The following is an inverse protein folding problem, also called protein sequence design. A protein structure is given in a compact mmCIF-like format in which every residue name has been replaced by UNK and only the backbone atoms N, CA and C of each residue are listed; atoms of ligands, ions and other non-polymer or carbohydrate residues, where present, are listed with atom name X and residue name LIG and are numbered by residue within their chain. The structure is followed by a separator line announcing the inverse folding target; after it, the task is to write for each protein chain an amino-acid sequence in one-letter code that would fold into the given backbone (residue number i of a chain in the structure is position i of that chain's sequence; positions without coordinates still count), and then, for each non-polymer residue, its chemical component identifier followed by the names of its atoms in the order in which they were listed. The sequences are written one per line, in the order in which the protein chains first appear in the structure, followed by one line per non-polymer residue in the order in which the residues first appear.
data_IF_227476301368
#
_entry.id   IF_227476301368
#
_cell.length_a   1.000
_cell.length_b   1.000
_cell.length_c   1.000
_cell.angle_alpha   90.00
_cell.angle_beta   90.00
_cell.angle_gamma   90.00
#
_symmetry.space_group_name_H-M   'P 1'
#
loop_
_entity.id
_entity.type
_entity.pdbx_description
1 polymer ?
#
# COMPACT_ATOMS: atom_id res chain seq x y z
N UNK A 1 20.59 -13.61 -4.42
CA UNK A 1 19.96 -14.20 -3.09
C UNK A 1 19.80 -13.71 -1.96
N UNK A 2 19.76 -12.61 -1.61
CA UNK A 2 20.29 -11.55 -0.08
C UNK A 2 18.84 -11.78 0.73
N UNK A 3 19.15 -12.48 1.31
CA UNK A 3 18.22 -12.62 3.03
C UNK A 3 19.61 -12.96 3.59
N UNK A 4 20.31 -11.82 4.29
CA UNK A 4 20.87 -12.22 5.46
C UNK A 4 21.92 -10.51 5.24
N UNK A 5 21.09 -9.83 7.06
CA UNK A 5 21.77 -8.88 7.95
C UNK A 5 20.44 -8.69 8.92
N UNK A 6 21.32 -8.97 10.14
CA UNK A 6 20.61 -8.32 11.61
C UNK A 6 18.82 -8.47 12.08
N UNK A 7 19.09 -9.24 13.03
CA UNK A 7 18.16 -9.18 13.62
C UNK A 7 18.23 -7.74 14.98
N UNK A 8 16.94 -7.19 14.96
CA UNK A 8 16.65 -6.71 16.52
C UNK A 8 17.26 -5.53 16.83
N UNK A 9 17.19 -4.23 16.28
CA UNK A 9 16.88 -2.97 16.42
C UNK A 9 15.84 -2.57 15.86
N UNK A 10 14.73 -1.88 16.40
CA UNK A 10 13.47 -1.45 15.70
C UNK A 10 13.86 -0.79 14.35
N UNK A 11 13.52 -0.98 13.12
CA UNK A 11 13.54 -0.64 11.93
C UNK A 11 13.17 0.69 11.91
N UNK A 12 13.41 1.53 11.88
CA UNK A 12 12.66 3.09 11.75
C UNK A 12 12.07 3.15 10.28
N UNK A 13 10.43 3.34 10.65
CA UNK A 13 10.08 2.58 9.38
C UNK A 13 9.83 4.16 8.09
N UNK A 14 10.21 5.10 8.71
CA UNK A 14 10.64 6.11 8.13
C UNK A 14 11.58 6.07 7.09
N UNK A 15 12.37 5.68 7.76
CA UNK A 15 13.99 5.37 6.61
C UNK A 15 13.53 4.17 5.89
N UNK A 16 12.72 2.97 5.99
CA UNK A 16 12.65 2.17 4.92
C UNK A 16 11.29 2.77 4.00
N UNK A 17 10.85 3.84 4.35
CA UNK A 17 9.95 5.15 3.38
C UNK A 17 10.74 5.81 2.80
N UNK A 18 11.53 6.71 3.05
CA UNK A 18 12.36 8.07 2.58
C UNK A 18 13.30 7.35 1.63
N UNK A 19 14.41 6.31 1.18
CA UNK A 19 15.28 6.05 0.68
C UNK A 19 15.01 5.63 -1.18
N UNK A 20 14.26 7.02 -1.36
CA UNK A 20 14.33 6.90 -2.92
C UNK A 20 14.13 8.48 -3.69
N UNK A 21 15.41 9.14 -3.55
CA UNK A 21 15.40 10.23 -3.85
C UNK A 21 16.61 10.67 -4.92
N UNK A 22 16.44 10.99 -6.02
CA UNK A 22 17.40 11.06 -7.10
C UNK A 22 17.78 10.22 -8.33
N UNK A 23 17.27 9.68 -9.28
CA UNK A 23 18.55 10.19 -10.35
C UNK A 23 18.00 10.33 -12.07
N UNK A 24 17.78 11.23 -12.65
CA UNK A 24 16.78 11.44 -14.09
C UNK A 24 17.69 10.95 -14.80
N UNK A 25 17.28 9.86 -15.72
CA UNK A 25 17.61 9.03 -16.89
C UNK A 25 17.24 8.47 -17.68
N UNK A 26 17.10 8.65 -18.85
CA UNK A 26 15.87 8.64 -19.89
C UNK A 26 15.70 7.50 -20.70
N UNK A 27 15.78 6.16 -19.77
CA UNK A 27 15.64 5.49 -20.37
C UNK A 27 14.07 4.90 -18.85
N UNK A 28 13.51 5.14 -18.07
CA UNK A 28 13.16 5.50 -16.99
C UNK A 28 11.85 6.65 -16.63
N UNK A 29 11.04 7.08 -17.81
CA UNK A 29 10.62 8.15 -17.73
C UNK A 29 9.06 7.66 -17.59
N UNK A 30 8.88 6.21 -17.82
CA UNK A 30 7.49 6.18 -17.44
C UNK A 30 7.34 5.47 -15.86
N UNK A 31 8.13 5.07 -15.04
CA UNK A 31 8.63 4.92 -13.87
C UNK A 31 7.72 5.75 -12.95
N UNK A 32 7.00 5.84 -11.84
CA UNK A 32 6.67 6.43 -11.09
C UNK A 32 6.66 6.26 -9.91
N UNK A 33 7.13 6.78 -8.64
CA UNK A 33 7.11 6.29 -7.30
C UNK A 33 6.24 7.31 -6.44
N UNK A 34 5.25 7.32 -5.97
CA UNK A 34 4.68 8.01 -5.38
C UNK A 34 3.70 7.40 -3.68
N UNK A 35 3.55 8.08 -3.00
CA UNK A 35 2.72 7.31 -1.29
C UNK A 35 1.27 8.32 -1.89
N UNK A 36 0.06 7.19 -1.68
CA UNK A 36 -1.09 7.23 -1.36
C UNK A 36 -0.94 7.05 0.21
N UNK A 37 -1.82 8.53 0.67
CA UNK A 37 -2.04 8.71 2.36
C UNK A 37 -3.66 8.41 2.32
N UNK A 38 -3.79 7.98 3.81
CA UNK A 38 -5.12 8.29 4.55
C UNK A 38 -5.33 8.37 5.32
N UNK A 39 -6.22 9.44 5.86
CA UNK A 39 -6.23 9.91 7.15
C UNK A 39 -7.41 8.60 7.83
N UNK A 40 -8.43 8.47 7.44
CA UNK A 40 -9.52 7.58 7.14
C UNK A 40 -9.11 6.30 7.19
N UNK A 41 -9.48 5.28 8.55
CA UNK A 41 -9.32 4.11 8.08
C UNK A 41 -10.03 3.53 6.67
N UNK A 42 -9.63 2.32 6.54
CA UNK A 42 -9.94 1.51 4.81
C UNK A 42 -10.38 0.45 5.77
N UNK A 43 -12.04 0.16 5.25
CA UNK A 43 -12.42 -1.47 5.44
C UNK A 43 -11.56 -2.38 4.79
N UNK A 44 -12.03 -3.55 5.95
CA UNK A 44 -11.16 -4.79 5.56
C UNK A 44 -11.53 -5.87 4.35
N UNK A 45 -12.82 -5.17 4.04
CA UNK A 45 -13.59 -5.97 2.43
C UNK A 45 -12.96 -5.23 1.68
N UNK A 46 -12.92 -3.54 1.63
CA UNK A 46 -12.21 -2.83 0.49
C UNK A 46 -11.10 -2.70 0.44
N UNK A 47 -9.94 -3.10 1.23
CA UNK A 47 -8.85 -3.10 1.42
C UNK A 47 -8.64 -5.07 0.33
N UNK A 48 -9.07 -5.49 0.89
CA UNK A 48 -9.03 -7.02 0.01
C UNK A 48 -9.23 -6.79 -1.49
N UNK A 49 -10.78 -5.98 -1.55
CA UNK A 49 -11.06 -6.03 -3.22
C UNK A 49 -10.18 -4.61 -4.06
N UNK A 50 -9.39 -4.52 -3.40
CA UNK A 50 -8.84 -3.24 -3.89
C UNK A 50 -7.43 -3.59 -4.26
N UNK A 51 -6.54 -4.54 -3.42
CA UNK A 51 -5.48 -5.33 -3.90
C UNK A 51 -5.52 -6.28 -4.64
N UNK A 52 -6.87 -7.37 -5.09
CA UNK A 52 -7.63 -7.96 -5.92
C UNK A 52 -7.28 -7.59 -7.07
N UNK A 53 -7.97 -6.20 -7.28
CA UNK A 53 -8.29 -5.44 -8.07
C UNK A 53 -6.86 -4.49 -9.28
N UNK A 54 -5.89 -4.34 -8.50
CA UNK A 54 -4.37 -3.97 -8.63
C UNK A 54 -3.73 -5.24 -8.73
N UNK A 55 -3.92 -6.26 -8.69
CA UNK A 55 -3.47 -7.68 -9.20
C UNK A 55 -4.09 -7.99 -10.04
N UNK A 56 -5.15 -7.54 -10.65
CA UNK A 56 -5.75 -8.36 -12.02
C UNK A 56 -5.44 -7.22 -12.98
N UNK A 57 -5.32 -5.71 -12.93
CA UNK A 57 -5.14 -4.94 -14.00
C UNK A 57 -4.06 -4.20 -13.85
N UNK A 58 -3.20 -4.12 -12.84
CA UNK A 58 -1.78 -3.65 -13.10
C UNK A 58 -0.62 -4.70 -13.48
N UNK A 59 -0.96 -6.12 -13.04
CA UNK A 59 -0.01 -6.36 -13.85
C UNK A 59 1.55 -6.83 -13.67
N UNK A 60 2.19 -6.38 -14.55
CA UNK A 60 3.86 -6.30 -14.66
C UNK A 60 4.32 -4.68 -14.59
N UNK A 61 3.25 -3.65 -14.98
CA UNK A 61 3.20 -2.38 -14.61
C UNK A 61 3.15 -1.80 -12.90
N UNK A 62 2.84 -2.67 -12.30
CA UNK A 62 3.15 -2.77 -10.64
C UNK A 62 4.13 -3.17 -10.08
N UNK A 63 5.37 -2.41 -10.31
CA UNK A 63 6.96 -2.54 -9.83
C UNK A 63 6.76 -3.45 -8.28
N UNK A 64 6.30 -2.78 -7.87
CA UNK A 64 5.99 -2.57 -5.83
C UNK A 64 5.21 -2.19 -5.62
N UNK A 65 4.72 -2.55 -4.32
CA UNK A 65 3.79 -2.22 -3.44
C UNK A 65 4.13 -2.19 -2.20
N UNK A 66 4.03 -1.33 -1.09
CA UNK A 66 4.62 -1.56 0.15
C UNK A 66 3.73 -1.23 0.94
N UNK A 67 3.56 -1.03 2.31
CA UNK A 67 2.48 -0.37 3.14
C UNK A 67 2.43 -0.41 4.09
N UNK A 68 1.61 0.70 5.55
CA UNK A 68 0.89 0.12 6.56
C UNK A 68 -0.51 0.69 6.36
N UNK A 69 -1.46 0.32 6.69
CA UNK A 69 -3.12 0.37 6.49
C UNK A 69 -3.94 0.52 8.03
N UNK A 70 -4.33 1.23 8.47
CA UNK A 70 -5.23 1.65 9.26
C UNK A 70 -6.71 0.58 9.09
N UNK A 71 -6.78 -0.31 9.50
CA UNK A 71 -7.97 -1.11 8.74
C UNK A 71 -9.03 -0.66 9.81
N UNK A 72 -10.37 -0.81 9.22
CA UNK A 72 -11.44 -0.08 10.56
C UNK A 72 -12.22 -1.32 11.03
N UNK A 73 -11.70 -2.21 11.00
CA UNK A 73 -12.45 -3.37 12.27
C UNK A 73 -10.98 -3.56 13.00
N UNK A 74 -9.73 -3.08 12.74
CA UNK A 74 -8.63 -3.83 13.81
C UNK A 74 -7.85 -1.87 13.79
N UNK A 75 -8.56 -1.25 15.06
CA UNK A 75 -7.97 0.28 15.05
C UNK A 75 -6.07 0.54 15.67
N UNK A 76 -5.93 -0.89 16.29
CA UNK A 76 -5.42 -0.98 16.98
C UNK A 76 -3.99 -1.63 16.62
N UNK A 77 -4.22 -2.30 15.42
CA UNK A 77 -3.29 -3.54 14.73
C UNK A 77 -3.47 -3.02 12.77
N UNK A 78 -2.36 -2.21 12.59
CA UNK A 78 -2.60 -2.03 11.35
C UNK A 78 -1.69 -2.93 10.21
N UNK A 79 -2.34 -3.03 9.47
CA UNK A 79 -2.25 -4.11 8.42
C UNK A 79 -0.64 -4.08 7.64
N UNK A 80 0.33 -4.50 7.38
CA UNK A 80 1.11 -4.36 6.39
C UNK A 80 1.18 -4.91 5.35
N UNK A 81 1.07 -4.22 4.01
CA UNK A 81 0.90 -5.29 2.89
C UNK A 81 2.17 -4.74 1.78
N UNK A 82 2.25 -6.30 1.25
CA UNK A 82 3.54 -6.45 0.28
C UNK A 82 2.98 -6.49 -1.15
N UNK A 83 3.40 -6.00 -2.16
CA UNK A 83 2.79 -6.41 -3.70
C UNK A 83 4.29 -6.39 -4.47
N UNK A 84 4.64 -7.56 -5.35
CA UNK A 84 5.26 -7.32 -6.29
C UNK A 84 5.33 -7.59 -7.34
N UNK A 85 4.72 -6.77 -8.54
CA UNK A 85 4.21 -7.48 -9.97
C UNK A 85 2.53 -7.90 -9.33
N UNK A 86 2.70 -8.87 -10.12
CA UNK A 86 0.89 -9.49 -9.63
C UNK A 86 1.06 -10.62 -8.26
N UNK A 87 2.17 -10.25 -7.57
CA UNK A 87 2.14 -10.87 -6.31
C UNK A 87 2.08 -10.30 -5.17
N UNK A 88 1.04 -10.57 -4.50
CA UNK A 88 0.43 -9.71 -3.31
C UNK A 88 0.47 -11.22 -1.96
N UNK A 89 1.36 -10.43 -1.16
CA UNK A 89 1.73 -11.16 0.28
C UNK A 89 0.13 -11.20 1.05
N UNK A 90 -0.21 -12.38 1.56
CA UNK A 90 -1.22 -12.53 2.76
C UNK A 90 -0.81 -11.18 3.78
N UNK A 91 -1.61 -10.15 4.23
CA UNK A 91 -1.47 -9.14 4.98
C UNK A 91 -0.97 -9.66 6.33
N UNK A 92 0.48 -8.76 6.57
CA UNK A 92 0.56 -8.90 8.09
C UNK A 92 0.37 -8.17 9.40
N UNK A 93 -0.12 -8.64 10.13
CA UNK A 93 -0.87 -7.83 10.97
C UNK A 93 0.12 -7.43 11.93
N UNK A 94 0.97 -6.29 12.53
CA UNK A 94 1.73 -5.61 13.70
C UNK A 94 0.61 -5.80 15.01
N UNK A 95 1.43 -5.77 15.58
CA UNK A 95 0.44 -5.94 17.32
C UNK A 95 0.22 -4.78 17.97
N UNK A 96 0.57 -3.61 17.23
CA UNK A 96 0.64 -2.50 17.87
C UNK A 96 1.40 -1.07 16.30
N UNK A 97 0.72 -0.05 16.55
CA UNK A 97 1.45 0.84 15.61
C UNK A 97 2.78 1.41 16.14
N UNK A 98 3.49 1.38 14.91
CA UNK A 98 4.77 1.81 15.09
C UNK A 98 5.04 3.33 15.93
N UNK A 99 4.03 4.62 16.10
CA UNK A 99 4.31 5.67 16.18
C UNK A 99 2.97 6.05 16.80
N UNK A 100 2.32 7.55 17.17
CA UNK A 100 1.25 8.10 17.03
C UNK A 100 0.40 8.32 15.72
N UNK A 101 0.82 8.45 14.67
CA UNK A 101 0.32 8.55 13.40
C UNK A 101 -0.50 7.44 12.76
N UNK A 102 -1.71 7.29 12.81
CA UNK A 102 -2.58 6.50 12.73
C UNK A 102 -3.11 6.30 10.77
N UNK A 103 -2.38 7.15 10.16
CA UNK A 103 -2.39 7.36 8.78
C UNK A 103 -2.46 5.95 7.92
N UNK A 104 -3.17 5.36 7.00
CA UNK A 104 -2.28 4.64 5.96
C UNK A 104 -1.41 5.07 5.32
N UNK A 105 0.06 4.71 4.72
CA UNK A 105 0.58 5.22 4.02
C UNK A 105 1.28 3.91 2.82
N UNK A 106 0.76 4.21 1.64
CA UNK A 106 1.05 2.94 0.49
C UNK A 106 1.96 3.38 -0.30
N UNK A 107 3.33 3.65 -0.27
CA UNK A 107 4.40 3.14 -1.26
C UNK A 107 4.14 2.42 -2.77
N UNK A 108 3.63 3.04 -4.01
CA UNK A 108 3.93 2.81 -5.58
C UNK A 108 5.31 2.57 -5.73
N UNK A 109 5.29 1.79 -6.51
CA UNK A 109 6.34 2.07 -7.84
C UNK A 109 6.09 1.35 -8.92
N UNK A 110 5.41 1.98 -9.50
CA UNK A 110 4.72 1.53 -10.74
C UNK A 110 5.34 1.86 -12.81
N UNK A 111 4.95 1.53 -13.25
CA UNK A 111 5.35 1.80 -14.84
C UNK A 111 4.18 2.34 -15.49
N UNK A 112 3.76 3.68 -15.77
CA UNK A 112 2.49 4.10 -16.47
C UNK A 112 1.39 3.84 -15.83
N UNK A 113 0.95 3.75 -14.18
CA UNK A 113 0.01 3.59 -13.46
C UNK A 113 0.17 4.83 -12.61
N UNK A 114 -0.93 5.70 -12.99
CA UNK A 114 -0.79 7.01 -12.62
C UNK A 114 -1.67 6.90 -10.89
N UNK A 115 -1.12 7.90 -9.97
CA UNK A 115 -1.47 7.94 -8.69
C UNK A 115 -2.78 8.08 -8.28
N UNK A 116 -3.51 9.16 -9.53
CA UNK A 116 -4.73 9.72 -9.62
C UNK A 116 -5.82 8.35 -9.42
N UNK A 117 -5.29 7.27 -10.21
CA UNK A 117 -6.49 6.37 -11.00
C UNK A 117 -6.13 5.33 -9.12
N UNK A 118 -5.00 5.15 -8.46
CA UNK A 118 -5.00 4.05 -7.88
C UNK A 118 -6.00 4.53 -6.84
N UNK A 119 -6.04 6.41 -6.44
CA UNK A 119 -6.78 6.92 -5.27
C UNK A 119 -8.24 6.45 -5.62
N UNK A 120 -8.32 7.26 -7.08
CA UNK A 120 -9.90 7.08 -7.25
C UNK A 120 -10.49 5.47 -7.27
N UNK A 121 -9.61 4.58 -7.64
CA UNK A 121 -9.78 2.93 -6.97
C UNK A 121 -10.64 2.76 -6.05
N UNK A 122 -9.38 3.41 -5.19
CA UNK A 122 -9.66 2.87 -3.63
C UNK A 122 -10.70 3.62 -3.36
N UNK A 123 -11.12 4.68 -3.60
CA UNK A 123 -12.20 5.78 -3.51
C UNK A 123 -13.67 4.87 -3.97
N UNK A 124 -13.38 4.65 -4.98
CA UNK A 124 -14.86 4.11 -6.00
C UNK A 124 -15.18 2.68 -5.13
N UNK A 125 -14.30 1.78 -4.48
CA UNK A 125 -13.85 0.95 -3.99
C UNK A 125 -14.93 1.08 -2.44
N UNK A 126 -14.19 1.87 -1.78
CA UNK A 126 -14.86 2.31 -0.68
C UNK A 126 -16.03 2.52 -0.38
N UNK A 127 -16.72 3.17 -1.48
CA UNK A 127 -17.83 3.84 -1.62
C UNK A 127 -19.04 2.85 -1.61
N UNK A 128 -18.42 2.17 -3.14
CA UNK A 128 -19.54 0.81 -3.74
C UNK A 128 -19.86 -0.38 -2.10
N UNK A 129 -18.72 -0.55 -1.24
CA UNK A 129 -18.92 -1.36 0.03
C UNK A 129 -19.37 -0.88 1.00
N UNK A 130 -19.46 0.64 1.05
CA UNK A 130 -19.99 1.01 2.48
C UNK A 130 -21.62 1.24 1.70
N UNK A 131 -21.89 1.74 0.90
CA UNK A 131 -23.42 1.43 -0.05
C UNK A 131 -23.74 0.13 0.22
N UNK A 132 -23.31 -1.04 -0.39
CA UNK A 132 -23.53 -2.16 -0.25
C UNK A 132 -24.31 -2.28 1.71
N UNK A 133 -23.16 -2.57 2.44
CA UNK A 133 -23.58 -2.69 3.90
C UNK A 133 -23.97 -1.71 4.57
N UNK A 134 -24.86 -0.45 4.04
CA UNK A 134 -25.67 0.15 4.21
C UNK A 134 -27.02 -0.47 3.64
N UNK A 135 -27.28 -1.28 3.05
CA UNK A 135 -28.23 -1.76 2.17
C UNK A 135 -29.43 -2.81 2.81
N UNK A 136 -27.83 -3.76 3.67
CA UNK A 136 -28.42 -4.77 4.58
C UNK A 136 -29.21 -4.40 5.81
#
# INVERSE_FOLDING_TARGET
CLFSAGLYGSPDVNSWLADDRHSHTRHDADIQTYTVVRKEPIGAVTLTLFLETLAEHCGADLLRLKGIVNVAESPNRPAVIHGVQHVFHAPAWLKRWPSDDRSSRIVFITRRVPQRWVEALLEAIGVEVADVSARR
#
